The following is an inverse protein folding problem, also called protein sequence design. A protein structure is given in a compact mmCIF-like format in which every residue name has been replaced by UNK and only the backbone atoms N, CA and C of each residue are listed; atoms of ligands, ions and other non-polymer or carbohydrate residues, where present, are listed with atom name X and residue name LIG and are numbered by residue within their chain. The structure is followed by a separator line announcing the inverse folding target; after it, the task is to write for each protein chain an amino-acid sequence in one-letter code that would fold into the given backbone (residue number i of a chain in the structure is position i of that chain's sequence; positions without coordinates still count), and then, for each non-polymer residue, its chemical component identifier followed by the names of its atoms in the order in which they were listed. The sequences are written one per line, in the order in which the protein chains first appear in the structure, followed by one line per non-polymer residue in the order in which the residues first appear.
data_IF_480058181781
#
_entry.id   IF_480058181781
#
_cell.length_a   1.000
_cell.length_b   1.000
_cell.length_c   1.000
_cell.angle_alpha   90.00
_cell.angle_beta   90.00
_cell.angle_gamma   90.00
#
_symmetry.space_group_name_H-M   'P 1'
#
loop_
_entity.id
_entity.type
_entity.pdbx_description
1 polymer ?
#
# COMPACT_ATOMS: atom_id res chain seq x y z
N UNK A 1 6.02 5.01 27.13
CA UNK A 1 6.82 5.45 25.97
C UNK A 1 6.47 4.31 24.91
N UNK A 2 6.19 3.28 25.53
CA UNK A 2 5.67 2.03 24.67
C UNK A 2 4.73 2.81 23.32
N UNK A 3 3.90 3.51 23.53
CA UNK A 3 2.76 3.44 22.65
C UNK A 3 3.22 4.64 21.34
N UNK A 4 4.18 6.02 22.34
CA UNK A 4 4.64 6.92 21.46
C UNK A 4 5.65 5.92 20.48
N UNK A 5 6.25 5.43 21.17
CA UNK A 5 6.86 4.74 20.06
C UNK A 5 6.46 3.69 18.75
N UNK A 6 5.28 3.17 19.18
CA UNK A 6 4.41 2.63 17.79
C UNK A 6 3.92 3.23 17.44
N UNK A 7 3.53 4.29 17.84
CA UNK A 7 2.76 5.56 16.84
C UNK A 7 3.91 6.01 15.95
N UNK A 8 5.29 5.97 16.44
CA UNK A 8 6.28 6.91 15.97
C UNK A 8 6.70 5.97 14.27
N UNK A 9 6.65 4.27 14.60
CA UNK A 9 6.96 3.30 13.80
C UNK A 9 5.60 3.18 12.81
N UNK A 10 4.62 3.22 13.62
CA UNK A 10 3.93 3.37 12.37
C UNK A 10 3.75 3.97 11.37
N UNK A 11 3.84 5.45 11.56
CA UNK A 11 3.88 6.25 10.98
C UNK A 11 5.48 6.26 9.89
N UNK A 12 6.38 5.86 10.40
CA UNK A 12 7.41 5.66 9.62
C UNK A 12 7.12 4.28 8.54
N UNK A 13 6.24 3.39 8.65
CA UNK A 13 6.21 2.31 7.84
C UNK A 13 4.94 2.57 6.75
N UNK A 14 4.05 3.98 7.36
CA UNK A 14 2.85 4.44 6.33
C UNK A 14 3.89 5.06 5.43
N UNK A 15 4.91 6.82 5.39
CA UNK A 15 5.69 6.75 4.75
C UNK A 15 6.28 5.83 3.85
N UNK A 16 7.12 4.69 4.73
CA UNK A 16 7.41 3.28 3.51
C UNK A 16 6.32 3.12 2.37
N UNK A 17 4.76 2.73 2.69
CA UNK A 17 4.16 2.35 1.91
C UNK A 17 3.67 3.52 0.98
N UNK A 18 3.81 4.86 0.98
CA UNK A 18 3.54 6.16 0.08
C UNK A 18 4.97 5.94 -0.70
N UNK A 19 6.08 5.88 -0.43
CA UNK A 19 7.10 5.89 -0.78
C UNK A 19 7.29 4.74 -2.34
N UNK A 20 7.20 3.68 -1.36
CA UNK A 20 7.22 2.57 -2.43
C UNK A 20 5.97 2.57 -3.70
N UNK A 21 4.96 2.60 -3.25
CA UNK A 21 3.66 3.01 -4.37
C UNK A 21 4.16 4.28 -4.97
N UNK A 22 4.76 4.80 -4.52
CA UNK A 22 4.92 6.35 -5.74
C UNK A 22 6.34 5.98 -6.73
N UNK A 23 7.06 4.89 -5.90
CA UNK A 23 8.35 4.40 -6.88
C UNK A 23 7.81 3.51 -7.97
N UNK A 24 6.91 2.27 -7.68
CA UNK A 24 6.34 1.76 -8.86
C UNK A 24 5.49 2.16 -9.83
N UNK A 25 4.84 3.32 -9.21
CA UNK A 25 4.00 4.21 -10.48
C UNK A 25 4.84 5.35 -11.32
N UNK A 26 6.16 5.56 -10.81
CA UNK A 26 7.21 6.04 -11.66
C UNK A 26 8.01 5.27 -12.22
N UNK A 27 8.03 3.84 -12.07
CA UNK A 27 8.83 3.09 -12.74
C UNK A 27 7.59 2.42 -14.22
N UNK A 28 6.36 2.40 -13.75
CA UNK A 28 5.54 2.11 -14.81
C UNK A 28 5.63 3.10 -15.82
N UNK A 29 5.72 4.34 -15.48
CA UNK A 29 6.00 5.90 -16.54
C UNK A 29 7.32 5.99 -16.89
N UNK A 30 8.38 4.88 -16.52
CA UNK A 30 9.69 4.77 -17.25
C UNK A 30 9.63 5.15 -18.68
N UNK A 31 10.83 5.93 -19.19
CA UNK A 31 10.91 5.05 -21.18
C UNK A 31 10.85 3.49 -21.33
N UNK A 32 11.85 3.14 -20.24
CA UNK A 32 12.09 1.72 -20.65
C UNK A 32 11.13 0.86 -19.10
N UNK A 33 10.48 -0.09 -19.25
CA UNK A 33 10.01 -0.82 -18.08
C UNK A 33 11.04 -1.81 -18.28
N UNK A 34 11.63 -1.85 -16.69
CA UNK A 34 12.01 -3.03 -16.01
C UNK A 34 11.45 -3.86 -15.45
N UNK A 35 10.99 -5.25 -15.54
CA UNK A 35 9.74 -6.31 -15.01
C UNK A 35 10.39 -6.62 -13.75
N UNK A 36 11.82 -6.94 -13.63
CA UNK A 36 12.33 -7.19 -11.87
C UNK A 36 11.98 -6.41 -11.30
N UNK A 37 12.17 -5.18 -11.51
CA UNK A 37 12.18 -3.85 -11.00
C UNK A 37 10.69 -3.67 -10.26
N UNK A 38 10.21 -4.06 -11.13
CA UNK A 38 8.29 -4.07 -10.70
C UNK A 38 8.47 -5.14 -9.94
N UNK A 39 8.77 -6.19 -10.04
CA UNK A 39 8.15 -7.13 -9.22
C UNK A 39 8.59 -6.73 -7.97
N UNK A 40 10.02 -6.62 -7.66
CA UNK A 40 10.96 -5.81 -6.51
C UNK A 40 10.30 -5.53 -5.54
N UNK A 41 9.58 -3.95 -6.08
CA UNK A 41 9.01 -2.59 -5.70
C UNK A 41 7.36 -2.83 -5.32
N UNK A 42 7.01 -3.94 -5.94
CA UNK A 42 5.56 -4.66 -5.66
C UNK A 42 5.86 -5.27 -4.32
N UNK A 43 6.67 -6.61 -4.07
CA UNK A 43 7.01 -7.10 -3.25
C UNK A 43 6.90 -6.15 -1.97
N UNK A 44 8.02 -5.01 -2.32
CA UNK A 44 8.33 -4.45 -1.15
C UNK A 44 7.26 -3.73 -0.30
N UNK A 45 6.29 -2.91 -1.40
CA UNK A 45 4.88 -2.64 -1.14
C UNK A 45 4.18 -2.94 -0.23
N UNK A 46 3.73 -4.80 -0.58
CA UNK A 46 3.24 -5.61 0.37
C UNK A 46 3.51 -5.82 1.41
N UNK A 47 5.36 -6.27 1.80
CA UNK A 47 5.86 -6.42 2.75
C UNK A 47 5.71 -5.20 4.07
N UNK A 48 6.11 -4.16 2.89
CA UNK A 48 5.79 -2.58 4.33
C UNK A 48 4.39 -2.74 3.86
N UNK A 49 3.07 -2.77 4.07
CA UNK A 49 1.71 -3.27 3.55
C UNK A 49 1.46 -4.14 5.29
N UNK A 50 2.21 -5.63 5.40
CA UNK A 50 1.81 -6.05 5.94
C UNK A 50 3.04 -5.34 7.39
N UNK A 51 3.51 -5.08 7.33
CA UNK A 51 3.96 -4.33 8.69
C UNK A 51 3.33 -3.15 9.31
N UNK A 52 2.78 -2.16 8.49
CA UNK A 52 1.65 -1.24 8.93
C UNK A 52 0.58 -2.00 9.54
N UNK A 53 0.30 -2.85 8.87
CA UNK A 53 -0.83 -4.07 9.64
C UNK A 53 -0.75 -4.38 11.34
N UNK A 54 0.65 -5.09 10.73
CA UNK A 54 0.99 -5.85 12.13
C UNK A 54 0.91 -4.98 13.40
N UNK A 55 1.78 -3.58 13.24
CA UNK A 55 1.95 -2.39 13.79
C UNK A 55 0.94 -1.88 14.00
N UNK A 56 -0.31 -1.75 13.17
CA UNK A 56 -1.63 -1.14 13.74
C UNK A 56 -2.26 -1.95 14.28
N UNK A 57 -2.11 -3.24 14.25
CA UNK A 57 -3.08 -4.14 15.16
C UNK A 57 -2.38 -4.28 16.79
N UNK A 58 -1.19 -4.29 17.10
CA UNK A 58 -0.63 -3.90 18.28
C UNK A 58 -0.89 -2.80 18.65
N UNK A 59 -1.22 -1.46 18.26
CA UNK A 59 -1.66 -0.54 18.53
C UNK A 59 -3.05 -0.42 19.22
N UNK A 60 -3.87 -1.32 18.27
CA UNK A 60 -5.48 -1.32 18.74
C UNK A 60 -5.61 -2.22 19.91
N UNK A 61 -4.76 -3.34 20.22
CA UNK A 61 -4.80 -4.19 20.83
C UNK A 61 -4.35 -3.99 22.31
N UNK A 62 -2.80 -3.35 22.29
CA UNK A 62 -2.05 -2.99 23.13
C UNK A 62 -1.60 -1.50 23.15
N UNK A 63 -1.61 -0.52 22.30
CA UNK A 63 -2.13 0.75 22.46
C UNK A 63 -3.20 1.64 24.15
N UNK A 64 -2.62 2.43 24.48
CA UNK A 64 -3.43 3.24 25.42
C UNK A 64 -4.78 3.22 24.80
N UNK A 65 -5.42 3.94 23.93
CA UNK A 65 -6.61 3.85 23.72
C UNK A 65 -7.47 2.26 23.81
N UNK A 66 -7.52 1.40 23.67
CA UNK A 66 -8.09 0.00 23.71
C UNK A 66 -9.11 -0.47 22.46
N UNK A 67 -9.59 -1.02 22.72
CA UNK A 67 -10.20 -1.73 21.50
C UNK A 67 -11.60 -0.84 21.46
N UNK A 68 -12.28 -0.46 22.66
CA UNK A 68 -13.63 -0.11 22.47
C UNK A 68 -13.23 1.55 22.08
N UNK A 69 -12.67 2.35 22.11
CA UNK A 69 -11.93 3.87 21.51
C UNK A 69 -12.07 3.26 20.11
N UNK A 70 -11.49 2.00 19.56
CA UNK A 70 -11.80 1.88 17.71
C UNK A 70 -12.81 1.54 17.77
N UNK A 71 -13.48 0.76 18.14
CA UNK A 71 -14.69 -0.20 17.92
C UNK A 71 -15.75 0.85 17.88
N UNK A 72 -16.21 1.51 18.45
CA UNK A 72 -16.77 2.91 18.43
C UNK A 72 -16.72 4.46 17.21
N UNK A 73 -15.27 3.97 16.41
CA UNK A 73 -14.83 5.07 15.63
C UNK A 73 -15.44 4.76 14.82
N UNK A 74 -16.03 5.17 13.37
CA UNK A 74 -16.37 5.20 12.47
C UNK A 74 -15.40 5.09 10.88
N UNK A 75 -14.32 6.55 11.31
CA UNK A 75 -13.39 6.62 10.67
C UNK A 75 -12.30 5.08 10.85
N UNK A 76 -12.31 4.51 11.93
CA UNK A 76 -11.50 3.35 12.06
C UNK A 76 -11.74 2.41 10.97
N UNK A 77 -13.17 2.17 11.16
CA UNK A 77 -13.96 1.10 9.84
C UNK A 77 -13.50 1.76 8.99
N UNK A 78 -13.67 2.99 8.23
CA UNK A 78 -13.69 3.36 6.80
C UNK A 78 -12.16 3.32 6.50
N UNK A 79 -11.32 3.30 7.49
CA UNK A 79 -10.12 3.25 7.19
C UNK A 79 -9.63 1.91 7.01
N UNK A 80 -9.78 1.21 7.47
CA UNK A 80 -9.81 -0.40 7.41
C UNK A 80 -10.33 -1.30 6.23
N UNK A 81 -11.47 -0.70 6.11
CA UNK A 81 -11.88 -1.29 4.29
C UNK A 81 -11.09 -0.21 3.17
N UNK A 82 -10.52 0.90 3.29
CA UNK A 82 -9.99 1.31 2.13
C UNK A 82 -8.74 0.99 2.35
N UNK A 83 -7.85 0.29 3.64
CA UNK A 83 -6.82 -0.68 3.25
C UNK A 83 -6.68 -1.73 2.40
N UNK A 84 -8.07 -2.52 3.25
CA UNK A 84 -8.65 -3.61 2.39
C UNK A 84 -9.07 -3.18 0.95
N UNK A 85 -9.29 -2.78 0.55
CA UNK A 85 -9.84 -1.98 -0.82
C UNK A 85 -8.24 -2.21 -1.65
N UNK A 86 -7.02 -1.23 -1.31
CA UNK A 86 -6.15 -0.42 -2.08
C UNK A 86 -5.25 -2.62 -2.03
N UNK A 87 -5.17 -2.72 -0.94
CA UNK A 87 -4.87 -4.42 -1.21
C UNK A 87 -5.19 -5.29 -2.30
N UNK A 88 -7.03 -5.40 -2.31
CA UNK A 88 -7.63 -5.85 -3.03
C UNK A 88 -7.32 -5.83 -4.80
N UNK A 89 -7.16 -4.33 -4.48
CA UNK A 89 -6.36 -3.47 -6.27
C UNK A 89 -5.12 -4.16 -6.61
N UNK A 90 -4.03 -4.02 -5.50
CA UNK A 90 -2.91 -4.82 -6.25
C UNK A 90 -2.51 -5.93 -6.22
N UNK A 91 -3.40 -6.43 -5.96
CA UNK A 91 -3.27 -7.98 -6.88
C UNK A 91 -3.45 -8.28 -8.10
N UNK A 92 -4.35 -7.35 -9.02
CA UNK A 92 -4.15 -6.95 -10.48
C UNK A 92 -2.31 -6.64 -10.93
N UNK A 93 -1.68 -5.66 -10.63
CA UNK A 93 -0.62 -5.47 -11.06
C UNK A 93 0.43 -6.59 -10.40
N UNK A 94 0.28 -7.00 -9.11
CA UNK A 94 1.34 -8.27 -8.42
C UNK A 94 1.49 -9.16 -9.37
N UNK A 95 0.23 -9.68 -10.14
CA UNK A 95 0.19 -10.84 -11.50
C UNK A 95 0.78 -10.65 -12.33
N UNK A 96 0.56 -9.24 -12.78
CA UNK A 96 1.07 -8.53 -14.08
C UNK A 96 2.65 -8.66 -13.67
N UNK A 97 3.38 -7.92 -13.01
CA UNK A 97 4.44 -7.93 -12.65
C UNK A 97 5.59 -9.24 -12.31
N UNK A 98 4.42 -10.42 -11.64
CA UNK A 98 5.50 -11.25 -11.64
C UNK A 98 5.43 -12.55 -13.15
N UNK A 99 4.27 -12.31 -13.81
CA UNK A 99 4.21 -12.64 -15.38
C UNK A 99 5.11 -11.67 -16.10
N UNK A 100 5.07 -10.52 -16.07
CA UNK A 100 6.57 -9.94 -16.84
C UNK A 100 7.95 -10.31 -16.33
N UNK A 101 8.06 -10.45 -14.92
CA UNK A 101 10.00 -11.15 -14.45
C UNK A 101 9.61 -12.36 -15.52
N UNK A 102 9.09 -13.19 -15.33
CA UNK A 102 9.29 -14.31 -15.59
C UNK A 102 9.63 -14.71 -17.07
N UNK A 103 8.46 -13.93 -17.97
CA UNK A 103 8.87 -13.53 -19.52
C UNK A 103 9.99 -13.00 -19.95
N UNK A 104 10.48 -12.10 -19.37
CA UNK A 104 11.61 -11.41 -19.28
C UNK A 104 12.89 -11.96 -19.19
N UNK A 105 12.50 -12.89 -18.04
CA UNK A 105 13.69 -14.17 -17.60
C UNK A 105 13.91 -15.11 -18.49
N UNK A 106 13.21 -15.60 -19.47
CA UNK A 106 12.91 -15.89 -20.57
C UNK A 106 13.57 -15.95 -22.19
N UNK A 107 13.37 -14.63 -22.11
CA UNK A 107 12.83 -13.84 -23.09
C UNK A 107 13.92 -12.23 -23.01
N UNK A 108 15.33 -12.11 -23.13
CA UNK A 108 15.60 -11.01 -22.69
C UNK A 108 14.87 -9.28 -23.71
N UNK A 109 14.28 -9.63 -24.91
CA UNK A 109 13.80 -9.29 -25.44
C UNK A 109 12.38 -8.74 -25.26
N UNK A 110 11.67 -9.24 -24.23
CA UNK A 110 10.51 -9.36 -23.49
C UNK A 110 10.35 -7.33 -23.59
N UNK A 111 9.07 -7.31 -24.02
CA UNK A 111 8.54 -6.16 -23.74
C UNK A 111 6.95 -6.35 -23.34
N UNK A 112 6.10 -5.58 -22.03
CA UNK A 112 5.53 -5.35 -21.70
C UNK A 112 4.17 -5.04 -22.67
N UNK A 113 2.97 -5.83 -22.26
CA UNK A 113 2.19 -5.19 -24.07
C UNK A 113 1.46 -3.99 -23.55
N UNK A 114 1.37 -3.29 -24.68
CA UNK A 114 1.07 -1.82 -23.77
C UNK A 114 -0.68 -1.51 -23.19
N UNK A 115 -1.65 -2.38 -23.45
CA UNK A 115 -2.58 -2.43 -22.91
C UNK A 115 -2.45 -3.21 -21.57
N UNK A 116 -2.05 -4.11 -21.23
CA UNK A 116 -1.04 -4.19 -19.62
C UNK A 116 -0.77 -3.69 -19.09
N UNK A 117 0.20 -2.99 -19.72
CA UNK A 117 0.55 -1.53 -19.21
C UNK A 117 -0.10 -0.58 -18.88
N UNK A 118 -0.91 -0.14 -19.55
CA UNK A 118 -2.34 0.97 -19.94
C UNK A 118 -2.79 0.46 -17.63
N UNK A 119 -3.30 -1.23 -18.10
CA UNK A 119 -4.14 -1.40 -17.19
C UNK A 119 -3.07 -1.45 -15.85
N UNK A 120 -1.85 -1.64 -15.52
CA UNK A 120 -1.19 -1.63 -14.43
C UNK A 120 -1.34 -0.47 -14.36
N UNK A 121 -0.57 0.91 -14.71
CA UNK A 121 -0.81 2.31 -14.69
C UNK A 121 -2.28 3.04 -13.90
N UNK A 122 -3.54 2.04 -14.40
CA UNK A 122 -4.60 2.47 -14.01
C UNK A 122 -5.25 2.31 -12.53
N UNK A 123 -4.11 0.67 -12.16
CA UNK A 123 -4.57 0.35 -11.32
C UNK A 123 -3.90 0.70 -9.89
N UNK A 124 -3.09 0.81 -10.70
CA UNK A 124 -1.60 1.81 -9.41
C UNK A 124 -2.28 2.78 -9.39
N UNK A 125 -2.67 3.76 -10.08
CA UNK A 125 -2.78 5.14 -9.93
C UNK A 125 -4.24 5.41 -8.99
N UNK A 126 -4.85 3.88 -9.60
CA UNK A 126 -6.55 3.76 -8.16
C UNK A 126 -5.92 3.17 -6.88
N UNK A 127 -4.56 3.31 -6.33
CA UNK A 127 -4.42 2.94 -5.30
C UNK A 127 -3.68 4.28 -4.48
N UNK A 128 -3.15 5.01 -5.26
CA UNK A 128 -2.64 6.09 -4.94
C UNK A 128 -3.40 7.18 -4.28
N UNK A 129 -4.95 7.01 -5.31
CA UNK A 129 -5.82 8.04 -5.22
C UNK A 129 -6.48 7.81 -4.10
N UNK A 130 -6.59 6.47 -3.32
CA UNK A 130 -7.24 6.12 -2.58
C UNK A 130 -6.58 6.18 -1.13
N UNK A 131 -4.72 6.44 -1.27
CA UNK A 131 -4.54 6.71 -0.25
C UNK A 131 -4.98 8.63 0.68
N UNK A 132 -5.23 8.91 -0.39
CA UNK A 132 -5.83 10.12 0.25
C UNK A 132 -6.85 10.32 0.86
N UNK A 133 -8.18 9.43 0.76
CA UNK A 133 -9.06 9.05 1.83
C UNK A 133 -8.48 8.30 2.93
N UNK A 134 -7.44 7.44 2.75
CA UNK A 134 -7.41 6.36 3.77
C UNK A 134 -6.67 7.61 5.14
N UNK A 135 -5.75 8.64 4.25
CA UNK A 135 -4.63 9.28 4.65
C UNK A 135 -5.88 10.61 5.57
N UNK A 136 -7.31 10.76 5.03
CA UNK A 136 -7.91 11.54 5.82
C UNK A 136 -9.01 10.91 7.20
N UNK A 137 -9.25 9.86 6.91
CA UNK A 137 -10.35 8.73 7.70
C UNK A 137 -9.15 8.89 9.15
N UNK A 138 -7.51 8.36 8.31
CA UNK A 138 -6.54 8.72 9.81
C UNK A 138 -6.34 9.99 10.89
N UNK A 139 -6.74 10.87 9.71
CA UNK A 139 -5.99 12.13 10.65
C UNK A 139 -7.75 12.10 11.40
N UNK A 140 -8.82 12.30 10.99
CA UNK A 140 -10.43 12.28 11.41
C UNK A 140 -10.38 11.28 12.63
N UNK A 141 -10.16 9.94 12.55
CA UNK A 141 -10.11 9.00 13.47
C UNK A 141 -8.96 9.40 14.78
N UNK A 142 -7.91 10.36 14.75
CA UNK A 142 -7.19 10.74 16.08
C UNK A 142 -7.73 11.71 17.00
N UNK A 143 -8.66 12.63 16.05
CA UNK A 143 -9.65 13.59 16.25
C UNK A 143 -10.60 13.17 17.18
N UNK A 144 -11.27 12.40 16.53
CA UNK A 144 -12.39 11.68 17.18
C UNK A 144 -12.68 11.46 18.56
N UNK A 145 -13.91 11.81 19.49
CA UNK A 145 -15.21 12.31 19.30
C UNK A 145 -14.68 14.01 18.43
N UNK A 146 -15.29 14.50 17.73
CA UNK A 146 -15.25 15.99 17.22
C UNK A 146 -16.24 16.99 18.45
#
# INVERSE_FOLDING_TARGET
MSDLLLAVLHHVAVFGLVATLAMEGAALRAPSIDPARLAKLDARFGGVAGVVLLIGAIRVLWGGKGWDFYAANPFFWAKIGLFGAIGLLSIGPTLLFIRWRKAAASDATFVPPADELRRARWWVGLEVLLLVPLLACAAAMARWPF
#
